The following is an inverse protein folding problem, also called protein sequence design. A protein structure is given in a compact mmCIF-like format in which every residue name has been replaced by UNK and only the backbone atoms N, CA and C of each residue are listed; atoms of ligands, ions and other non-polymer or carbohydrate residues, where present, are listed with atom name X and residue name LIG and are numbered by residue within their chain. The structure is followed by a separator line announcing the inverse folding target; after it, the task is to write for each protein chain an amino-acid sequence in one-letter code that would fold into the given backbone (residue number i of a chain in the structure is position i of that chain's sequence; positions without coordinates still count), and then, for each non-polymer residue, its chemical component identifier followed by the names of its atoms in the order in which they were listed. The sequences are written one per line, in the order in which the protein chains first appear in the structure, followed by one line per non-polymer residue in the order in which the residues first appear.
data_IF_690266647906
#
_entry.id   IF_690266647906
#
_cell.length_a   1.000
_cell.length_b   1.000
_cell.length_c   1.000
_cell.angle_alpha   90.00
_cell.angle_beta   90.00
_cell.angle_gamma   90.00
#
_symmetry.space_group_name_H-M   'P 1'
#
loop_
_entity.id
_entity.type
_entity.pdbx_description
1 polymer ?
#
# COMPACT_ATOMS: atom_id res chain seq x y z
N UNK A 1 -47.25 38.94 4.16
CA UNK A 1 -46.95 38.20 5.64
C UNK A 1 -46.40 36.82 4.74
N UNK A 2 -44.90 36.67 4.28
CA UNK A 2 -45.03 35.55 3.87
C UNK A 2 -43.85 34.74 4.70
N UNK A 3 -44.36 33.19 4.90
CA UNK A 3 -43.65 32.74 6.04
C UNK A 3 -42.89 31.75 4.70
N UNK A 4 -41.36 32.47 5.52
CA UNK A 4 -40.34 31.65 4.64
C UNK A 4 -40.10 30.12 5.05
N UNK A 5 -40.20 28.87 4.65
CA UNK A 5 -39.79 27.98 5.36
C UNK A 5 -38.15 27.39 4.57
N UNK A 6 -37.47 27.72 5.64
CA UNK A 6 -35.89 27.36 5.35
C UNK A 6 -36.18 25.44 5.57
N UNK A 7 -36.05 24.32 4.58
CA UNK A 7 -35.78 23.67 4.62
C UNK A 7 -33.77 23.35 4.46
N UNK A 8 -33.19 22.80 5.47
CA UNK A 8 -32.22 22.41 6.11
C UNK A 8 -31.78 21.08 4.99
N UNK A 9 -31.37 21.01 3.61
CA UNK A 9 -31.02 20.31 2.99
C UNK A 9 -29.43 19.46 3.66
N UNK A 10 -29.93 18.44 4.64
CA UNK A 10 -28.05 17.57 4.84
C UNK A 10 -27.73 17.04 4.05
N UNK A 11 -26.52 17.80 2.77
CA UNK A 11 -25.63 17.12 1.88
C UNK A 11 -24.70 16.37 2.86
N UNK A 12 -25.18 15.43 2.77
CA UNK A 12 -24.20 14.20 2.96
C UNK A 12 -23.06 14.25 2.07
N UNK A 13 -22.19 14.69 1.91
CA UNK A 13 -20.56 14.71 1.27
C UNK A 13 -20.17 13.11 1.76
N UNK A 14 -20.45 12.42 0.73
CA UNK A 14 -19.83 10.85 1.03
C UNK A 14 -18.41 11.65 0.34
N UNK A 15 -17.20 11.59 1.04
CA UNK A 15 -15.71 11.66 0.96
C UNK A 15 -15.35 10.84 0.03
N UNK A 16 -15.57 10.49 -1.07
CA UNK A 16 -14.98 9.39 -2.32
C UNK A 16 -13.33 9.90 -2.14
N UNK A 17 -12.79 9.34 -1.24
CA UNK A 17 -11.57 9.72 -1.29
C UNK A 17 -10.81 8.91 -2.73
N UNK A 18 -10.33 10.05 -2.89
CA UNK A 18 -9.69 9.90 -4.71
C UNK A 18 -8.45 8.94 -4.90
N UNK A 19 -9.31 7.57 -5.06
CA UNK A 19 -8.18 6.58 -4.99
C UNK A 19 -7.77 6.74 -6.34
N UNK A 20 -6.08 6.43 -6.60
CA UNK A 20 -5.55 6.74 -7.72
C UNK A 20 -6.38 5.49 -8.54
N UNK A 21 -6.13 5.49 -9.77
CA UNK A 21 -6.24 4.47 -10.75
C UNK A 21 -5.79 3.50 -10.86
N UNK A 22 -3.90 3.78 -10.21
CA UNK A 22 -3.46 2.94 -10.23
C UNK A 22 -3.70 1.53 -9.07
N UNK A 23 -4.89 2.15 -7.52
CA UNK A 23 -4.91 1.24 -6.85
C UNK A 23 -6.39 0.77 -7.21
N UNK A 24 -7.03 1.23 -8.20
CA UNK A 24 -8.51 0.75 -8.34
C UNK A 24 -8.51 -0.93 -7.82
N UNK A 25 -9.44 -1.61 -7.55
CA UNK A 25 -9.56 -2.70 -6.91
C UNK A 25 -9.03 -3.19 -5.61
N UNK A 26 -7.52 -2.31 -5.13
CA UNK A 26 -6.54 -2.77 -3.89
C UNK A 26 -6.95 -2.52 -3.13
N UNK A 27 -7.12 -3.24 -2.12
CA UNK A 27 -6.82 -2.81 -0.30
C UNK A 27 -6.06 -2.04 0.24
N UNK A 28 -6.38 -0.92 0.84
CA UNK A 28 -4.76 -0.19 1.43
C UNK A 28 -5.23 -0.51 3.30
N UNK A 29 -4.31 -0.52 3.89
CA UNK A 29 -4.78 -0.55 5.24
C UNK A 29 -4.77 -1.96 5.94
N UNK A 30 -4.72 -2.99 6.07
CA UNK A 30 -5.39 -4.28 6.53
C UNK A 30 -4.40 -5.34 6.41
N UNK A 31 -3.81 -6.29 7.66
CA UNK A 31 -3.18 -7.28 7.62
C UNK A 31 -1.53 -7.19 7.83
N UNK A 32 -0.61 -7.82 7.40
CA UNK A 32 1.03 -7.15 7.58
C UNK A 32 1.14 -8.14 8.75
N UNK A 33 0.42 -9.25 9.12
CA UNK A 33 0.53 -10.09 10.36
C UNK A 33 1.57 -11.68 9.90
N UNK A 34 1.16 -11.61 8.40
CA UNK A 34 1.93 -13.03 7.78
C UNK A 34 3.57 -12.34 7.18
N UNK A 35 3.11 -11.33 6.81
CA UNK A 35 4.78 -10.27 6.62
C UNK A 35 5.93 -10.61 7.91
N UNK A 36 5.10 -10.45 9.11
CA UNK A 36 6.16 -9.85 10.23
C UNK A 36 6.89 -11.33 10.46
N UNK A 37 5.83 -12.72 10.48
CA UNK A 37 6.48 -13.66 10.72
C UNK A 37 7.70 -14.34 9.68
N UNK A 38 7.67 -13.38 8.76
CA UNK A 38 9.09 -13.68 7.73
C UNK A 38 10.25 -12.66 7.93
N UNK A 39 10.41 -11.79 8.86
CA UNK A 39 11.43 -11.17 9.82
C UNK A 39 11.79 -11.51 10.97
N UNK A 40 12.58 -11.95 10.91
CA UNK A 40 13.73 -12.03 12.27
C UNK A 40 14.32 -10.97 13.06
N UNK A 41 12.86 -10.15 13.42
CA UNK A 41 13.04 -8.20 13.77
C UNK A 41 11.43 -8.44 14.65
N UNK A 42 11.96 -9.03 16.46
CA UNK A 42 10.91 -9.17 16.98
C UNK A 42 10.00 -8.01 17.70
N UNK A 43 10.45 -6.23 17.00
CA UNK A 43 10.32 -5.47 16.96
C UNK A 43 9.55 -4.63 15.99
N UNK A 44 9.57 -5.69 14.99
CA UNK A 44 9.01 -4.98 13.69
C UNK A 44 7.88 -5.04 13.89
N UNK A 45 6.93 -3.71 13.13
CA UNK A 45 5.88 -3.68 13.36
C UNK A 45 5.41 -3.32 11.61
N UNK A 46 3.98 -3.74 11.43
CA UNK A 46 3.22 -3.77 10.27
C UNK A 46 2.87 -2.22 10.45
N UNK A 47 2.84 -1.79 9.00
CA UNK A 47 2.69 -0.04 8.86
C UNK A 47 1.29 -0.09 8.13
N UNK A 48 1.78 -0.66 7.19
CA UNK A 48 0.01 -0.76 6.08
C UNK A 48 0.45 -1.96 5.36
N UNK A 49 -0.49 -2.37 4.09
CA UNK A 49 -0.51 -3.26 3.23
C UNK A 49 -0.80 -3.05 2.14
N UNK A 50 -1.07 -3.89 1.27
CA UNK A 50 -1.91 -3.28 -0.36
C UNK A 50 -2.25 -5.02 -0.42
N UNK A 51 -3.51 -5.27 -0.71
CA UNK A 51 -3.76 -6.83 -1.14
C UNK A 51 -4.85 -6.42 -2.15
N UNK A 52 -4.18 -7.65 -3.17
CA UNK A 52 -5.10 -7.81 -4.42
C UNK A 52 -4.98 -9.29 -5.06
N UNK A 53 -6.20 -10.06 -4.96
CA UNK A 53 -6.20 -11.50 -5.76
C UNK A 53 -5.55 -12.24 -5.08
N UNK A 54 -5.48 -12.01 -3.23
CA UNK A 54 -4.76 -13.18 -2.45
C UNK A 54 -3.31 -12.72 -2.63
N UNK A 55 -2.61 -12.16 -3.33
CA UNK A 55 -1.61 -11.09 -3.07
C UNK A 55 -1.27 -10.34 -2.09
N UNK A 56 -0.35 -10.10 -1.69
CA UNK A 56 -0.19 -9.07 -0.13
C UNK A 56 1.48 -8.38 -0.45
N UNK A 57 1.63 -7.27 -0.15
CA UNK A 57 2.71 -6.68 0.02
C UNK A 57 2.36 -5.45 1.46
N UNK A 58 3.26 -5.81 2.16
CA UNK A 58 3.27 -5.41 3.65
C UNK A 58 4.19 -4.35 3.69
N UNK A 59 4.11 -2.77 4.09
CA UNK A 59 5.38 -2.57 4.41
C UNK A 59 5.19 -2.65 6.24
N UNK A 60 6.91 -2.61 6.95
CA UNK A 60 6.99 -3.11 7.78
C UNK A 60 8.15 -2.32 8.37
N UNK A 61 8.05 -1.39 9.28
CA UNK A 61 9.20 -0.80 10.11
C UNK A 61 9.59 -1.12 11.14
N UNK A 62 10.88 -1.59 10.64
CA UNK A 62 12.42 -2.27 11.89
C UNK A 62 12.65 -1.74 12.57
N UNK A 63 13.22 -2.84 14.06
CA UNK A 63 13.78 -1.92 15.15
C UNK A 63 14.40 -1.27 15.45
N UNK A 64 15.40 -1.20 13.66
CA UNK A 64 16.82 -0.07 13.39
C UNK A 64 16.13 1.75 12.78
N UNK A 65 14.53 1.63 12.36
CA UNK A 65 13.84 2.68 12.30
C UNK A 65 13.73 2.59 11.17
N UNK A 66 14.70 1.56 10.14
CA UNK A 66 14.48 1.48 8.18
C UNK A 66 13.45 0.65 8.34
N UNK A 67 12.44 0.94 6.94
CA UNK A 67 11.51 -0.03 6.14
C UNK A 67 11.70 -0.95 5.40
N UNK A 68 11.52 -2.32 5.57
CA UNK A 68 10.63 -2.88 4.70
C UNK A 68 9.71 -3.11 3.61
N UNK A 69 9.61 -3.83 2.58
CA UNK A 69 8.60 -4.29 2.11
C UNK A 69 8.51 -5.70 1.85
N UNK A 70 7.53 -6.26 2.54
CA UNK A 70 7.75 -7.87 2.04
C UNK A 70 6.25 -8.34 1.29
N UNK A 71 6.64 -8.74 0.28
CA UNK A 71 6.18 -9.36 -1.17
C UNK A 71 5.48 -10.90 -0.94
N UNK A 72 3.99 -11.17 -0.84
CA UNK A 72 3.71 -12.40 -0.26
C UNK A 72 2.90 -13.12 -1.13
N UNK A 73 2.54 -14.13 -1.96
CA UNK A 73 2.01 -14.55 -2.96
C UNK A 73 1.18 -15.31 -1.81
N UNK A 74 -0.16 -15.94 -2.19
CA UNK A 74 -1.27 -16.62 -1.23
C UNK A 74 -0.30 -17.55 -0.39
N UNK A 75 0.57 -18.18 -1.13
CA UNK A 75 1.08 -19.30 -0.37
C UNK A 75 2.56 -19.26 0.19
N UNK A 76 3.39 -18.53 -0.10
CA UNK A 76 4.60 -18.55 0.73
C UNK A 76 4.34 -16.81 0.31
N UNK A 77 5.87 -16.76 0.88
CA UNK A 77 6.91 -15.29 0.72
C UNK A 77 7.70 -15.78 -0.43
N UNK A 78 7.50 -14.20 -1.06
CA UNK A 78 8.26 -14.29 -2.57
C UNK A 78 9.49 -13.38 -2.71
N UNK A 79 9.60 -12.40 -1.76
CA UNK A 79 10.80 -11.58 -1.89
C UNK A 79 10.53 -10.40 -0.53
N UNK A 80 12.08 -10.18 -0.12
CA UNK A 80 11.62 -9.02 1.04
C UNK A 80 12.59 -7.98 -0.29
N UNK A 81 12.15 -6.85 0.15
CA UNK A 81 12.72 -5.11 -0.17
C UNK A 81 12.99 -4.81 0.85
N UNK A 82 14.27 -4.10 1.26
CA UNK A 82 14.73 -3.39 2.19
C UNK A 82 15.36 -1.88 1.62
N UNK A 83 15.34 -0.88 2.41
CA UNK A 83 15.96 0.23 1.93
C UNK A 83 16.22 1.26 0.66
N UNK A 84 15.41 1.14 0.22
CA UNK A 84 14.61 2.43 -0.86
C UNK A 84 13.88 3.25 -0.23
N UNK A 85 15.13 4.57 -0.60
CA UNK A 85 14.29 5.99 -0.07
C UNK A 85 14.66 6.76 -0.78
N UNK A 86 15.02 6.78 -2.20
CA UNK A 86 15.32 7.92 -3.35
C UNK A 86 14.28 8.05 -4.73
N UNK A 87 13.78 9.43 -4.97
CA UNK A 87 12.76 9.69 -6.13
C UNK A 87 13.31 8.87 -7.85
N UNK A 88 14.18 8.52 -7.90
CA UNK A 88 14.18 8.15 -9.43
C UNK A 88 14.00 6.03 -8.91
N UNK A 89 13.44 5.92 -7.55
CA UNK A 89 13.07 4.68 -7.38
C UNK A 89 11.43 4.58 -7.69
N UNK A 90 10.80 5.30 -8.14
CA UNK A 90 9.23 4.96 -8.63
C UNK A 90 9.28 3.75 -10.06
N UNK A 91 10.11 3.84 -10.85
CA UNK A 91 10.41 3.09 -12.11
C UNK A 91 10.95 2.13 -11.48
N UNK A 92 11.96 2.21 -10.62
CA UNK A 92 12.71 0.90 -10.07
C UNK A 92 11.46 0.00 -9.39
N UNK A 93 11.10 0.98 -8.51
CA UNK A 93 10.24 -0.17 -7.34
C UNK A 93 8.87 -1.07 -8.50
N UNK A 94 8.73 -0.63 -9.64
CA UNK A 94 7.56 -1.58 -10.17
C UNK A 94 8.64 -2.15 -11.08
N UNK A 95 9.91 -1.84 -11.45
CA UNK A 95 10.31 -3.16 -12.06
C UNK A 95 11.13 -4.01 -11.52
N UNK A 96 11.42 -3.85 -10.03
CA UNK A 96 12.12 -4.34 -9.45
C UNK A 96 11.14 -5.37 -8.77
N UNK A 97 9.71 -5.22 -8.38
CA UNK A 97 8.82 -5.83 -7.91
C UNK A 97 8.38 -6.95 -8.89
N UNK A 98 8.28 -6.18 -10.30
CA UNK A 98 7.78 -7.67 -11.28
C UNK A 98 9.02 -8.15 -11.63
N UNK A 99 10.19 -8.10 -11.23
CA UNK A 99 11.32 -8.96 -11.06
C UNK A 99 11.46 -10.00 -9.84
N UNK A 100 10.98 -9.03 -9.22
CA UNK A 100 11.69 -10.04 -7.50
C UNK A 100 10.18 -10.90 -6.97
N UNK A 101 9.25 -10.03 -7.94
CA UNK A 101 8.18 -11.10 -6.96
C UNK A 101 7.24 -11.75 -8.50
N UNK A 102 7.62 -12.91 -9.08
CA UNK A 102 7.25 -13.43 -10.26
C UNK A 102 5.54 -13.91 -9.97
N UNK A 103 4.68 -13.69 -11.23
CA UNK A 103 3.59 -13.47 -10.76
C UNK A 103 2.69 -12.95 -10.16
N UNK A 104 3.37 -11.82 -9.54
CA UNK A 104 2.75 -10.31 -8.62
C UNK A 104 1.45 -10.21 -9.68
N UNK A 105 0.04 -9.57 -9.72
CA UNK A 105 -1.05 -8.38 -10.21
C UNK A 105 -0.23 -7.38 -10.52
N UNK A 106 -0.16 -7.27 -11.82
CA UNK A 106 -0.10 -5.85 -12.32
C UNK A 106 -0.39 -4.90 -11.56
N UNK A 107 -1.69 -4.70 -11.52
CA UNK A 107 -2.54 -3.79 -11.09
C UNK A 107 -1.75 -3.58 -8.99
N UNK A 108 -1.76 -4.62 -8.69
CA UNK A 108 -0.96 -4.39 -7.16
C UNK A 108 0.33 -3.81 -7.45
N UNK A 109 1.54 -4.12 -8.15
CA UNK A 109 2.77 -3.90 -8.51
C UNK A 109 2.63 -2.18 -8.52
N UNK A 110 2.01 -2.07 -9.75
CA UNK A 110 1.47 -0.41 -9.96
C UNK A 110 1.13 0.53 -8.92
N UNK A 111 0.08 -0.07 -8.16
CA UNK A 111 -0.44 0.81 -7.22
C UNK A 111 0.62 1.04 -6.00
N UNK A 112 1.19 -0.33 -5.92
CA UNK A 112 2.59 -0.12 -4.81
C UNK A 112 3.66 0.50 -5.28
N UNK A 113 3.85 0.53 -6.42
CA UNK A 113 4.83 1.53 -7.16
C UNK A 113 4.70 3.29 -7.43
N UNK A 114 3.25 3.62 -7.18
CA UNK A 114 2.23 4.95 -7.13
C UNK A 114 2.88 5.31 -5.55
N UNK A 115 2.26 4.51 -4.52
CA UNK A 115 1.81 4.39 -3.19
C UNK A 115 3.50 5.26 -2.55
N UNK A 116 4.52 4.14 -2.60
CA UNK A 116 5.71 4.45 -2.32
C UNK A 116 6.28 5.58 -2.53
N UNK A 117 5.76 5.73 -3.96
CA UNK A 117 6.56 7.13 -4.58
C UNK A 117 6.24 8.11 -3.99
N UNK A 118 5.01 8.66 -3.95
CA UNK A 118 3.82 9.73 -3.28
C UNK A 118 4.76 10.15 -1.74
N UNK A 119 4.82 8.79 -1.06
CA UNK A 119 5.31 9.31 -0.23
C UNK A 119 6.98 10.02 0.24
N UNK A 120 7.57 10.12 -0.77
CA UNK A 120 8.66 9.98 -1.03
C UNK A 120 8.72 11.46 -1.63
N UNK A 121 7.92 12.06 -2.81
CA UNK A 121 7.79 13.13 -3.16
C UNK A 121 8.20 15.03 -2.04
N UNK A 122 8.91 15.62 -2.72
CA UNK A 122 9.29 16.57 -1.72
C UNK A 122 8.29 17.48 -1.46
#
# INVERSE_FOLDING_TARGET
MMRAVLLALAVCVAQASHASPACDGVERNGGGERALHTLHDEKARALRSFLYDGWEISEIALSGGSRAFVFLSPDKTVAVWRGAWTLDEISQAKEWTVENAPGIPNQLARCFAVQVTREHAP
#
